data_IF_161606530250
#
_entry.id   IF_161606530250
#
_cell.length_a   1.000
_cell.length_b   1.000
_cell.length_c   1.000
_cell.angle_alpha   90.00
_cell.angle_beta   90.00
_cell.angle_gamma   90.00
#
_symmetry.space_group_name_H-M   'P 1'
#
loop_
_entity.id
_entity.type
_entity.pdbx_description
1 polymer ?
#
# COMPACT_ATOMS: atom_id res chain seq x y z
N UNK A 1 -11.15 11.39 -15.43
CA UNK A 1 -12.20 10.30 -15.15
C UNK A 1 -12.27 9.11 -16.39
N UNK A 2 -11.33 8.03 -16.24
CA UNK A 2 -10.98 7.03 -17.52
C UNK A 2 -10.47 5.49 -16.83
N UNK A 3 -11.71 4.84 -15.53
CA UNK A 3 -11.59 4.05 -15.57
C UNK A 3 -13.01 3.26 -14.69
N UNK A 4 -13.49 2.42 -15.68
CA UNK A 4 -14.80 2.20 -15.45
C UNK A 4 -14.47 0.83 -14.75
N UNK A 5 -14.02 0.10 -13.52
CA UNK A 5 -14.37 -0.97 -12.70
C UNK A 5 -15.17 -1.75 -13.48
N UNK A 6 -15.26 -2.40 -13.71
CA UNK A 6 -16.51 -3.76 -13.79
C UNK A 6 -16.02 -4.73 -13.57
N UNK A 7 -16.34 -5.39 -12.37
CA UNK A 7 -16.48 -6.20 -11.43
C UNK A 7 -16.94 -6.94 -11.86
N UNK A 8 -16.63 -8.09 -12.58
CA UNK A 8 -17.45 -9.85 -13.30
C UNK A 8 -17.15 -10.66 -11.66
N UNK A 9 -17.87 -11.28 -11.01
CA UNK A 9 -17.59 -12.58 -10.01
C UNK A 9 -16.36 -13.07 -9.80
N UNK A 10 -15.26 -12.99 -10.72
CA UNK A 10 -14.08 -13.68 -10.89
C UNK A 10 -13.05 -13.31 -11.06
N UNK A 11 -13.06 -11.81 -10.98
CA UNK A 11 -11.27 -11.03 -10.49
C UNK A 11 -10.84 -11.00 -11.89
N UNK A 12 -11.02 -10.98 -12.94
CA UNK A 12 -10.32 -10.96 -14.00
C UNK A 12 -10.52 -9.27 -15.07
N UNK A 13 -9.55 -9.16 -14.24
CA UNK A 13 -9.06 -7.67 -15.25
C UNK A 13 -9.19 -7.25 -16.27
N UNK A 14 -9.50 -7.56 -17.42
CA UNK A 14 -9.93 -7.66 -19.17
C UNK A 14 -9.24 -6.15 -19.49
N UNK A 15 -7.72 -6.00 -19.75
CA UNK A 15 -7.51 -4.91 -20.51
C UNK A 15 -7.43 -5.29 -21.84
N UNK A 16 -8.17 -4.48 -22.49
CA UNK A 16 -8.09 -5.10 -24.20
C UNK A 16 -7.07 -4.49 -24.55
N UNK A 17 -6.27 -5.44 -25.50
CA UNK A 17 -5.35 -5.55 -26.43
C UNK A 17 -4.77 -3.94 -26.76
N UNK A 18 -5.66 -2.83 -27.21
CA UNK A 18 -5.47 -2.07 -27.93
C UNK A 18 -4.36 -0.82 -27.09
N UNK A 19 -4.98 -1.07 -25.46
CA UNK A 19 -4.30 -0.18 -24.64
C UNK A 19 -2.61 0.17 -24.30
N UNK A 20 -2.32 -1.23 -25.38
CA UNK A 20 -1.11 -1.37 -25.11
C UNK A 20 0.19 -0.24 -26.02
N UNK A 21 -0.77 0.80 -26.95
CA UNK A 21 -0.50 1.85 -27.63
C UNK A 21 -1.00 3.35 -26.94
N UNK A 22 -1.75 3.29 -26.06
CA UNK A 22 -1.84 4.51 -25.18
C UNK A 22 -0.85 5.01 -24.46
N UNK A 23 0.05 5.83 -25.33
CA UNK A 23 0.84 6.82 -24.22
C UNK A 23 0.90 7.29 -23.08
N UNK A 24 2.18 6.92 -22.73
CA UNK A 24 2.86 7.48 -22.04
C UNK A 24 2.44 7.85 -20.28
N UNK A 25 1.79 7.14 -19.58
CA UNK A 25 1.18 7.23 -18.39
C UNK A 25 1.97 8.39 -17.08
N UNK A 26 2.16 9.22 -17.61
CA UNK A 26 2.74 10.47 -16.60
C UNK A 26 4.60 9.87 -16.70
N UNK A 27 5.16 11.13 -17.71
CA UNK A 27 6.43 11.59 -17.52
C UNK A 27 7.37 10.64 -16.62
N UNK A 28 7.31 9.40 -17.06
CA UNK A 28 7.98 7.86 -17.24
C UNK A 28 8.46 7.22 -17.88
N UNK A 29 10.00 6.72 -17.55
CA UNK A 29 10.66 6.18 -18.84
C UNK A 29 10.44 4.93 -19.37
N UNK A 30 8.95 4.45 -19.27
CA UNK A 30 8.73 3.23 -19.23
C UNK A 30 7.61 2.70 -20.05
N UNK A 31 7.12 2.00 -20.43
CA UNK A 31 5.48 1.33 -21.23
C UNK A 31 4.75 1.12 -19.89
N UNK A 32 3.49 1.56 -20.54
CA UNK A 32 2.40 1.09 -18.94
C UNK A 32 2.00 -0.64 -19.02
N UNK A 33 2.23 -0.81 -20.76
CA UNK A 33 1.78 -2.52 -20.54
C UNK A 33 2.62 -3.09 -19.74
N UNK A 34 3.99 -3.02 -19.41
CA UNK A 34 5.01 -3.23 -18.98
C UNK A 34 4.55 -3.17 -17.37
N UNK A 35 4.64 -2.19 -16.74
CA UNK A 35 4.00 -1.31 -15.73
C UNK A 35 2.33 -2.48 -15.11
N UNK A 36 1.69 -2.81 -15.38
CA UNK A 36 0.61 -3.63 -15.88
C UNK A 36 0.93 -4.84 -14.95
N UNK A 37 1.37 -5.39 -16.30
CA UNK A 37 2.27 -7.24 -15.87
C UNK A 37 3.28 -7.08 -14.66
N UNK A 38 4.01 -6.10 -14.51
CA UNK A 38 4.28 -6.08 -13.02
C UNK A 38 3.31 -6.19 -12.06
N UNK A 39 2.98 -5.28 -12.41
CA UNK A 39 1.83 -4.82 -10.97
C UNK A 39 0.74 -6.82 -10.55
N UNK A 40 0.58 -7.20 -12.03
CA UNK A 40 -0.05 -8.18 -12.08
C UNK A 40 0.64 -9.56 -11.12
N UNK A 41 1.95 -9.63 -11.88
CA UNK A 41 3.07 -10.53 -11.36
C UNK A 41 3.36 -10.46 -9.93
N UNK A 42 2.99 -9.37 -9.35
CA UNK A 42 3.49 -8.79 -7.73
C UNK A 42 2.25 -9.53 -7.11
N UNK A 43 0.32 -9.30 -7.86
CA UNK A 43 -0.35 -9.77 -7.40
C UNK A 43 -0.23 -11.22 -6.93
N UNK A 44 -0.09 -11.73 -8.18
CA UNK A 44 -0.40 -13.30 -8.27
C UNK A 44 1.01 -14.05 -6.86
N UNK A 45 2.31 -13.46 -7.16
CA UNK A 45 3.24 -13.94 -5.81
C UNK A 45 3.25 -13.22 -4.76
N UNK A 46 2.83 -12.60 -4.00
CA UNK A 46 2.41 -11.72 -2.93
C UNK A 46 1.44 -11.42 -2.73
N UNK A 47 0.28 -10.58 -3.10
CA UNK A 47 -0.99 -9.95 -2.59
C UNK A 47 -2.07 -10.81 -3.02
N UNK A 48 -2.35 -12.13 -3.44
CA UNK A 48 -3.41 -12.76 -3.95
C UNK A 48 -4.14 -12.80 -3.02
N UNK A 49 -4.23 -13.06 -2.37
CA UNK A 49 -5.03 -13.54 -0.70
C UNK A 49 -5.76 -12.24 -0.28
N UNK A 50 -4.51 -10.58 -0.14
CA UNK A 50 -5.13 -9.32 0.05
C UNK A 50 -6.34 -9.08 -0.86
N UNK A 51 -5.85 -9.60 -1.85
CA UNK A 51 -6.62 -8.69 -3.57
C UNK A 51 -7.99 -9.58 -3.37
N UNK A 52 -7.82 -10.20 -3.23
CA UNK A 52 -9.29 -11.52 -3.18
C UNK A 52 -10.24 -11.24 -2.09
N UNK A 53 -9.54 -10.68 -0.87
CA UNK A 53 -10.78 -10.26 0.08
C UNK A 53 -10.52 -8.76 0.05
N UNK A 54 -10.35 -7.40 -0.81
CA UNK A 54 -10.61 -6.80 -0.82
C UNK A 54 -10.26 -5.74 -0.12
N UNK A 55 -9.20 -6.03 0.35
CA UNK A 55 -8.00 -5.57 1.37
C UNK A 55 -7.25 -4.39 0.14
N UNK A 56 -7.44 -4.36 -0.87
CA UNK A 56 -6.21 -3.52 -1.55
C UNK A 56 -6.82 -2.64 -2.64
N UNK A 57 -6.67 -1.79 -2.58
CA UNK A 57 -8.19 -0.43 -3.91
C UNK A 57 -7.35 -0.20 -5.18
N UNK A 58 -5.65 -1.34 -4.62
CA UNK A 58 -4.62 -0.97 -6.22
C UNK A 58 -4.87 0.10 -6.68
N UNK A 59 -5.57 0.60 -7.79
CA UNK A 59 -5.60 1.53 -9.12
C UNK A 59 -6.01 2.96 -8.52
N UNK A 60 -5.52 3.52 -7.46
CA UNK A 60 -5.65 4.81 -6.78
C UNK A 60 -4.40 5.46 -6.87
N UNK A 61 -4.05 7.17 -7.26
CA UNK A 61 -3.66 7.91 -7.73
C UNK A 61 -3.37 8.64 -6.47
N UNK A 62 -2.20 9.14 -5.72
CA UNK A 62 -1.55 9.84 -5.05
C UNK A 62 -2.70 10.76 -4.78
N UNK A 63 -3.45 11.57 -5.41
CA UNK A 63 -4.28 12.80 -5.45
C UNK A 63 -5.66 12.24 -5.25
N UNK A 64 -5.87 11.17 -5.62
CA UNK A 64 -7.09 10.62 -4.88
C UNK A 64 -7.23 9.96 -3.94
N UNK A 65 -5.82 8.82 -3.46
CA UNK A 65 -5.84 8.41 -1.97
C UNK A 65 -6.11 9.55 -1.07
N UNK A 66 -5.39 11.17 -1.19
CA UNK A 66 -5.38 11.76 -0.29
C UNK A 66 -7.30 12.30 0.14
N UNK A 67 -7.39 12.65 -1.02
CA UNK A 67 -9.19 12.54 -1.08
C UNK A 67 -9.99 11.77 -0.57
N UNK A 68 -9.85 10.34 -0.72
CA UNK A 68 -10.56 9.52 -0.09
C UNK A 68 -10.34 9.30 1.56
N UNK A 69 -8.94 10.10 2.35
CA UNK A 69 -8.80 10.03 3.48
C UNK A 69 -8.95 11.43 3.79
N UNK A 70 -9.27 12.09 3.34
CA UNK A 70 -9.92 13.61 4.17
C UNK A 70 -11.43 13.61 4.75
N UNK A 71 -11.34 13.98 5.62
CA UNK A 71 -12.60 13.77 6.44
C UNK A 71 -12.55 12.43 7.18
N UNK A 72 -11.68 11.38 7.13
CA UNK A 72 -11.37 10.10 7.87
C UNK A 72 -10.61 10.11 9.42
N UNK A 73 -10.84 9.28 10.69
CA UNK A 73 -10.67 8.85 11.53
C UNK A 73 -8.59 9.04 11.11
N UNK A 74 -8.05 9.54 12.13
CA UNK A 74 -6.61 9.15 11.98
C UNK A 74 -6.00 7.80 12.20
N UNK A 75 -5.31 7.57 11.79
CA UNK A 75 -4.78 5.98 11.37
C UNK A 75 -5.32 5.42 10.25
N UNK A 76 -6.39 6.19 9.86
CA UNK A 76 -7.03 5.54 8.41
C UNK A 76 -5.96 5.24 7.20
N UNK A 77 -6.05 4.37 6.80
CA UNK A 77 -5.28 4.24 5.84
C UNK A 77 -5.73 3.16 5.08
N UNK A 78 -5.02 3.16 3.33
CA UNK A 78 -5.47 2.76 2.37
C UNK A 78 -3.84 1.57 1.49
N UNK A 79 -4.45 1.01 0.58
CA UNK A 79 -3.04 0.35 0.08
C UNK A 79 -3.80 0.59 -1.61
N UNK A 80 -2.47 1.19 -2.45
CA UNK A 80 -2.55 1.30 -3.71
C UNK A 80 -1.01 0.94 -4.08
N UNK A 81 -1.23 0.58 -5.85
CA UNK A 81 -0.24 0.57 -6.42
C UNK A 81 0.48 1.80 -6.86
N UNK A 82 2.17 1.69 -6.98
CA UNK A 82 2.93 2.14 -7.22
C UNK A 82 2.80 3.11 -8.50
N UNK A 83 2.49 4.24 -9.31
CA UNK A 83 2.21 4.50 -10.27
C UNK A 83 4.01 5.16 -10.98
N UNK A 84 4.71 4.91 -9.73
CA UNK A 84 6.55 5.60 -10.26
C UNK A 84 7.03 3.56 -10.76
N UNK A 85 6.83 2.59 -10.16
CA UNK A 85 8.14 1.42 -9.94
C UNK A 85 7.84 1.00 -11.25
N UNK A 86 8.42 0.58 -11.82
CA UNK A 86 8.72 0.01 -13.24
C UNK A 86 8.12 -1.63 -12.93
N UNK A 87 9.00 -1.83 -12.00
CA UNK A 87 8.54 -3.45 -11.39
C UNK A 87 7.70 -3.96 -11.13
N UNK A 88 6.52 -3.03 -10.76
CA UNK A 88 5.81 -2.97 -9.81
C UNK A 88 6.13 -2.70 -8.22
N UNK A 89 5.10 -2.28 -7.24
CA UNK A 89 5.53 -1.97 -6.00
C UNK A 89 4.16 -1.58 -5.26
N UNK A 90 3.73 -1.91 -4.08
CA UNK A 90 2.79 -1.41 -3.16
C UNK A 90 3.19 -0.47 -2.35
N UNK A 91 2.36 0.74 -1.80
CA UNK A 91 2.28 1.09 -0.74
C UNK A 91 1.08 1.28 0.10
N UNK A 92 1.35 2.04 1.35
CA UNK A 92 -0.11 2.71 2.06
C UNK A 92 0.19 4.19 2.42
N UNK A 93 -1.21 4.62 2.12
CA UNK A 93 -1.22 6.31 2.64
C UNK A 93 -2.24 6.16 4.25
N UNK A 94 -1.60 6.92 4.82
CA UNK A 94 -2.53 7.31 6.20
C UNK A 94 -2.56 9.00 6.18
N UNK A 95 -4.06 9.19 7.12
CA UNK A 95 -3.90 10.23 7.44
C UNK A 95 -4.01 10.50 8.81
N UNK A 96 -2.85 11.22 9.99
CA UNK A 96 -3.30 11.69 10.69
C UNK A 96 -3.59 13.32 10.86
N UNK A 97 -3.75 14.19 11.89
CA UNK A 97 -4.45 15.19 11.76
C UNK A 97 -3.39 15.69 13.42
N UNK A 98 -2.87 16.87 12.70
CA UNK A 98 -1.85 18.09 13.36
C UNK A 98 -2.47 18.56 14.59
N UNK A 99 -1.94 19.81 15.41
CA UNK A 99 -2.54 20.01 16.50
C UNK A 99 -4.08 21.12 16.24
N UNK A 100 -4.04 21.26 14.38
CA UNK A 100 -5.08 22.11 14.35
C UNK A 100 -6.24 21.85 13.80
N UNK A 101 -6.16 20.01 14.07
CA UNK A 101 -7.19 18.98 13.15
C UNK A 101 -7.07 18.81 11.97
N UNK A 102 -6.28 19.68 11.16
CA UNK A 102 -5.72 19.25 10.14
C UNK A 102 -5.23 18.06 9.49
N UNK A 103 -5.77 17.78 8.18
CA UNK A 103 -5.53 16.54 7.73
C UNK A 103 -4.33 16.42 7.47
N UNK A 104 -3.07 15.68 7.69
CA UNK A 104 -1.73 15.06 7.39
C UNK A 104 -1.79 13.95 6.53
N UNK A 105 -0.99 14.22 5.52
CA UNK A 105 -1.07 12.32 4.88
C UNK A 105 0.34 12.22 4.31
N UNK A 106 0.53 10.54 5.15
CA UNK A 106 1.10 10.00 5.03
C UNK A 106 1.82 8.88 4.21
N UNK A 107 2.91 8.75 3.31
CA UNK A 107 2.96 7.67 2.65
C UNK A 107 4.79 7.18 3.00
N UNK A 108 4.34 5.66 3.02
CA UNK A 108 5.87 5.22 2.85
C UNK A 108 6.06 5.09 1.03
N UNK A 109 7.82 4.61 1.19
CA UNK A 109 8.43 4.45 -0.01
C UNK A 109 7.79 2.96 -0.34
N UNK A 110 7.27 2.77 -2.14
CA UNK A 110 6.59 1.60 -2.38
C UNK A 110 7.35 0.14 -2.16
N UNK A 111 6.87 -0.79 -1.49
CA UNK A 111 7.62 -2.11 -1.62
C UNK A 111 7.46 -2.93 -2.71
N UNK A 112 8.97 -3.38 -3.37
CA UNK A 112 8.90 -4.83 -4.19
C UNK A 112 8.75 -5.85 -4.40
N UNK A 113 8.52 -6.27 -5.37
CA UNK A 113 8.40 -7.92 -5.29
C UNK A 113 9.54 -8.43 -4.40
N UNK A 114 10.92 -7.73 -4.48
CA UNK A 114 12.34 -8.72 -3.80
C UNK A 114 11.97 -8.52 -2.14
N UNK A 115 11.33 -7.01 -1.57
CA UNK A 115 11.09 -6.66 -0.46
C UNK A 115 10.05 -7.26 -0.05
N UNK A 116 8.91 -7.71 -0.96
CA UNK A 116 7.79 -8.64 -0.06
C UNK A 116 8.12 -10.26 -0.55
N UNK A 117 9.07 -10.60 -1.11
CA UNK A 117 9.68 -11.93 -1.00
C UNK A 117 10.34 -12.31 0.45
N UNK A 118 11.17 -11.10 1.32
CA UNK A 118 11.95 -11.46 2.65
C UNK A 118 10.53 -11.34 3.74
N UNK A 119 9.49 -10.74 3.57
CA UNK A 119 8.44 -10.46 4.37
C UNK A 119 6.99 -9.48 3.77
N UNK A 120 6.42 -10.40 4.58
CA UNK A 120 4.86 -10.60 3.78
C UNK A 120 3.92 -9.13 4.66
N UNK A 121 3.40 -8.83 3.60
CA UNK A 121 2.56 -7.25 3.45
C UNK A 121 2.00 -7.12 5.27
N UNK A 122 1.15 -8.05 5.14
CA UNK A 122 0.64 -8.48 6.64
C UNK A 122 1.47 -7.90 7.59
N UNK A 123 2.54 -8.68 7.63
CA UNK A 123 3.40 -8.43 8.85
C UNK A 123 3.52 -7.31 8.78
N UNK A 124 4.61 -6.54 7.40
CA UNK A 124 4.90 -4.97 7.45
C UNK A 124 3.72 -4.42 8.48
N UNK A 125 2.63 -4.68 7.66
CA UNK A 125 1.45 -3.84 8.55
C UNK A 125 1.42 -3.48 9.82
N UNK A 126 1.38 -4.84 10.38
CA UNK A 126 1.55 -5.42 11.85
C UNK A 126 2.64 -4.30 12.69
N UNK A 127 3.56 -4.84 12.23
CA UNK A 127 4.99 -4.24 12.77
C UNK A 127 5.57 -3.00 12.01
N UNK A 128 4.80 -2.16 11.92
CA UNK A 128 4.74 -0.75 10.80
C UNK A 128 5.16 0.07 12.45
N UNK A 129 6.17 0.74 12.90
CA UNK A 129 6.45 1.94 13.71
C UNK A 129 6.94 3.21 13.30
N UNK A 130 6.28 4.37 13.98
CA UNK A 130 6.68 5.40 14.05
C UNK A 130 6.87 5.95 15.55
N UNK A 131 8.41 6.79 15.83
CA UNK A 131 8.82 7.46 16.58
C UNK A 131 7.75 8.78 17.05
N UNK A 132 6.77 8.65 17.68
CA UNK A 132 6.15 9.97 18.17
C UNK A 132 7.65 10.38 19.45
N UNK A 133 6.78 12.22 19.62
CA UNK A 133 7.68 12.71 19.88
C UNK A 133 7.83 12.62 21.59
N UNK A 134 7.52 11.44 22.30
CA UNK A 134 7.86 10.67 23.59
C UNK A 134 8.87 9.40 23.33
N UNK A 135 9.44 8.98 22.67
CA UNK A 135 10.22 7.91 22.53
C UNK A 135 9.76 6.78 22.36
N UNK A 136 8.11 6.68 22.45
CA UNK A 136 8.04 5.39 22.24
C UNK A 136 7.15 5.05 20.72
N UNK A 137 7.87 4.05 20.14
CA UNK A 137 7.74 3.55 18.58
C UNK A 137 6.17 3.08 18.28
N UNK A 138 4.99 3.67 17.87
CA UNK A 138 3.67 3.20 17.94
C UNK A 138 3.66 3.22 16.38
N UNK A 139 2.19 2.05 16.13
CA UNK A 139 1.67 1.58 14.71
C UNK A 139 0.84 3.18 14.49
N UNK A 140 0.91 3.81 13.38
CA UNK A 140 -0.12 4.65 13.13
C UNK A 140 -1.30 4.57 11.95
N UNK A 141 -0.99 2.73 11.83
CA UNK A 141 -2.13 2.57 11.28
C UNK A 141 -3.16 1.32 11.97
N UNK A 142 -4.17 1.92 12.31
CA UNK A 142 -5.62 1.58 12.80
C UNK A 142 -6.81 1.49 11.98
N UNK A 143 -7.06 1.91 10.75
CA UNK A 143 -8.29 1.43 10.38
C UNK A 143 -8.26 1.26 8.69
N UNK A 144 -8.26 -0.05 8.24
CA UNK A 144 -8.38 0.15 7.27
C UNK A 144 -9.73 0.95 6.16
N UNK A 145 -9.12 1.32 5.30
CA UNK A 145 -10.59 2.03 4.96
C UNK A 145 -11.44 1.75 4.02
N UNK A 146 -12.74 2.19 4.56
CA UNK A 146 -13.14 3.40 5.18
C UNK A 146 -13.03 3.38 6.62
N UNK A 147 -13.10 2.83 6.80
CA UNK A 147 -13.46 2.48 8.65
C UNK A 147 -13.21 1.14 9.34
N UNK A 148 -12.39 0.03 8.38
CA UNK A 148 -12.46 -1.10 9.06
C UNK A 148 -11.30 -1.55 9.79
N UNK A 149 -10.98 -1.77 11.24
CA UNK A 149 -9.93 -2.31 12.20
C UNK A 149 -9.28 -3.33 11.57
N UNK A 150 -8.03 -2.36 11.60
CA UNK A 150 -6.82 -2.98 11.01
C UNK A 150 -6.40 -4.48 11.04
N UNK A 151 -6.89 -5.32 12.50
CA UNK A 151 -6.99 -6.66 12.48
C UNK A 151 -7.99 -7.56 12.48
N UNK A 152 -9.13 -6.90 12.03
CA UNK A 152 -10.61 -7.53 11.33
C UNK A 152 -10.07 -8.02 10.23
N UNK A 153 -8.74 -6.96 9.13
CA UNK A 153 -8.94 -6.99 7.76
C UNK A 153 -7.48 -7.80 7.55
N UNK A 154 -6.42 -7.71 8.86
CA UNK A 154 -5.19 -8.50 8.37
C UNK A 154 -4.99 -10.01 8.83
N UNK A 155 -5.95 -9.65 10.24
CA UNK A 155 -5.41 -10.44 11.62
C UNK A 155 -5.23 -11.92 11.23
N UNK A 156 -5.87 -12.52 10.34
CA UNK A 156 -6.10 -14.16 9.71
C UNK A 156 -4.54 -13.98 8.68
N UNK A 157 -4.17 -13.13 8.45
CA UNK A 157 -2.48 -13.34 7.76
C UNK A 157 -1.43 -13.01 8.47
N UNK A 158 -1.30 -12.94 9.84
CA UNK A 158 -0.22 -12.19 10.85
C UNK A 158 0.33 -13.68 11.05
N UNK A 159 1.75 -13.76 10.94
CA UNK A 159 2.74 -14.88 10.88
C UNK A 159 2.53 -15.34 12.72
N UNK A 160 2.28 -16.36 13.38
CA UNK A 160 2.41 -16.92 14.69
C UNK A 160 3.45 -16.78 14.86
N UNK A 161 3.94 -16.08 16.39
CA UNK A 161 5.68 -16.04 16.33
C UNK A 161 5.95 -17.29 17.05
N UNK A 162 5.52 -18.39 16.42
CA UNK A 162 6.29 -19.89 16.68
C UNK A 162 7.17 -20.12 15.81
N UNK A 163 7.80 -19.00 14.65
CA UNK A 163 8.77 -19.60 13.34
C UNK A 163 9.57 -18.10 13.88
N UNK A 164 11.08 -18.64 14.56
CA UNK A 164 11.79 -17.59 15.15
C UNK A 164 12.80 -16.95 13.70
N UNK A 165 12.34 -16.18 12.92
CA UNK A 165 12.55 -15.09 12.00
C UNK A 165 12.09 -14.01 12.28
N UNK A 166 13.28 -13.38 13.08
CA UNK A 166 13.19 -12.12 13.33
C UNK A 166 13.61 -11.19 12.11
N UNK A 167 12.72 -10.33 11.49
CA UNK A 167 12.94 -9.29 9.77
C UNK A 167 13.05 -8.37 10.96
N UNK A 168 13.01 -7.42 12.27
CA UNK A 168 13.16 -6.24 12.79
C UNK A 168 13.79 -5.25 12.43
N UNK A 169 15.46 -6.02 11.87
CA UNK A 169 16.51 -5.08 10.82
C UNK A 169 16.13 -4.48 9.96
N UNK A 170 15.43 -4.90 8.91
CA UNK A 170 15.56 -4.09 7.47
C UNK A 170 14.30 -3.43 7.59
N UNK A 171 12.96 -3.47 8.35
CA UNK A 171 11.91 -2.12 8.43
C UNK A 171 12.28 -1.35 9.80
N UNK A 172 13.27 -1.41 10.45
CA UNK A 172 13.88 0.24 11.28
C UNK A 172 14.19 1.02 9.82
N UNK A 173 15.21 0.62 8.83
CA UNK A 173 15.44 1.20 7.30
C UNK A 173 14.38 2.44 7.39
N UNK A 174 13.24 1.76 6.58
CA UNK A 174 12.59 2.77 5.98
C UNK A 174 11.79 3.19 7.16
N UNK A 175 11.52 3.25 8.04
CA UNK A 175 11.37 3.64 9.19
C UNK A 175 11.96 5.14 9.52
N UNK A 176 12.90 5.02 9.39
CA UNK A 176 14.55 5.99 9.57
C UNK A 176 14.13 6.92 8.93
N UNK A 177 13.67 6.07 7.76
CA UNK A 177 13.87 7.13 6.73
C UNK A 177 12.82 8.36 6.91
N UNK A 178 11.89 8.13 7.49
CA UNK A 178 10.66 9.35 7.80
C UNK A 178 10.90 10.26 8.26
N UNK A 179 11.91 9.90 9.63
CA UNK A 179 12.78 10.97 10.08
C UNK A 179 13.40 11.93 9.63
N UNK A 180 14.12 11.25 8.32
CA UNK A 180 14.64 12.23 7.57
C UNK A 180 14.77 12.94 6.70
N UNK A 181 13.61 13.48 6.11
CA UNK A 181 12.97 13.66 4.96
C UNK A 181 12.00 15.12 5.44
N UNK A 182 12.10 15.69 6.83
CA UNK A 182 11.99 16.73 7.21
C UNK A 182 12.84 17.84 7.64
#
# INVERSE_FOLDING_TARGET
SQFKQSTTDKGFIYLSAPLCQLQSLSEKRFPFCLWIENILDLIKRHLLSLWNDGCILGFVSKRRAKAMLTGKCPGTFLLRFSESSRDGAITFTWVEHDLNDKPVFHAVEPYTKEELSAVSLPDIIQTYKVMVAENIPENPLCFLYPDIPKDKSFGKYYTRASEGKQPATLFCFKSYIIYKVS
#
